data_IF_197929999284
#
_entry.id   IF_197929999284
#
_cell.length_a   1.000
_cell.length_b   1.000
_cell.length_c   1.000
_cell.angle_alpha   90.00
_cell.angle_beta   90.00
_cell.angle_gamma   90.00
#
_symmetry.space_group_name_H-M   'P 1'
#
loop_
_entity.id
_entity.type
_entity.pdbx_description
1 polymer ?
#
# COMPACT_ATOMS: atom_id res chain seq x y z
N UNK A 1 28.05 -1.13 -2.27
CA UNK A 1 27.13 -0.58 -1.22
C UNK A 1 26.44 0.75 -2.27
N UNK A 2 24.97 0.87 -2.65
CA UNK A 2 24.78 1.70 -3.16
C UNK A 2 24.34 3.19 -2.14
N UNK A 3 25.13 4.14 -2.39
CA UNK A 3 25.08 5.30 -1.52
C UNK A 3 23.72 5.84 -1.68
N UNK A 4 22.97 5.78 -0.57
CA UNK A 4 21.74 6.19 0.02
C UNK A 4 21.28 7.04 1.55
N UNK A 5 20.96 7.67 1.50
CA UNK A 5 20.06 8.31 2.22
C UNK A 5 18.69 8.22 3.09
N UNK A 6 18.14 7.77 4.13
CA UNK A 6 16.78 7.69 4.50
C UNK A 6 16.40 8.52 5.52
N UNK A 7 15.51 9.27 6.26
CA UNK A 7 15.15 9.90 7.01
C UNK A 7 13.04 9.37 7.01
N UNK A 8 13.02 9.45 8.11
CA UNK A 8 11.66 9.06 8.65
C UNK A 8 10.17 10.58 8.70
N UNK A 9 9.81 10.21 8.16
CA UNK A 9 8.81 11.57 8.03
C UNK A 9 7.66 10.74 9.45
N UNK A 10 6.63 11.98 9.93
CA UNK A 10 5.86 11.79 10.87
C UNK A 10 4.46 11.53 9.73
N UNK A 11 4.00 10.48 9.65
CA UNK A 11 2.72 10.12 9.03
C UNK A 11 1.66 10.72 9.94
N UNK A 12 0.24 11.02 9.73
CA UNK A 12 -0.97 11.23 9.81
C UNK A 12 -2.06 10.51 9.83
N UNK A 13 -2.23 9.09 9.05
CA UNK A 13 -3.17 8.67 8.76
C UNK A 13 -4.31 9.03 9.55
N UNK A 14 -5.43 9.02 8.71
CA UNK A 14 -6.81 9.11 9.29
C UNK A 14 -7.49 8.13 9.10
N UNK A 15 -8.41 7.62 9.98
CA UNK A 15 -9.41 6.20 9.37
C UNK A 15 -10.71 7.08 8.67
N UNK A 16 -10.20 7.14 6.98
CA UNK A 16 -10.91 7.10 5.97
C UNK A 16 -12.21 5.92 6.17
N UNK A 17 -13.44 6.28 6.16
CA UNK A 17 -14.26 5.67 6.32
C UNK A 17 -14.71 5.13 4.68
N UNK A 18 -14.82 6.59 3.95
CA UNK A 18 -15.42 6.52 2.54
C UNK A 18 -14.32 6.05 1.77
N UNK A 19 -13.03 5.92 1.86
CA UNK A 19 -11.99 5.40 0.99
C UNK A 19 -11.98 3.66 1.33
N UNK A 20 -12.74 3.51 2.69
CA UNK A 20 -12.60 1.89 2.60
C UNK A 20 -14.03 1.17 2.57
N UNK A 21 -15.09 2.10 2.12
CA UNK A 21 -15.78 1.68 1.63
C UNK A 21 -15.90 1.33 0.56
N UNK A 22 -15.30 2.50 -0.51
CA UNK A 22 -15.20 2.35 -1.63
C UNK A 22 -14.33 1.08 -1.98
N UNK A 23 -13.33 1.16 -1.29
CA UNK A 23 -12.42 0.04 -1.86
C UNK A 23 -13.14 -1.70 -1.67
N UNK A 24 -13.97 -2.17 -0.39
CA UNK A 24 -14.55 -3.00 -0.13
C UNK A 24 -15.55 -2.58 -0.98
N UNK A 25 -16.00 -2.01 -1.81
CA UNK A 25 -17.52 -1.74 -2.37
C UNK A 25 -18.70 -2.17 -1.71
N UNK A 26 -18.64 -1.76 -0.36
CA UNK A 26 -19.27 -2.14 0.82
C UNK A 26 -20.12 -0.53 0.72
N UNK A 27 -21.39 -0.32 1.50
CA UNK A 27 -22.40 0.47 1.58
C UNK A 27 -22.41 0.83 3.36
N UNK A 28 -21.90 0.37 4.31
CA UNK A 28 -22.34 0.23 5.44
C UNK A 28 -21.53 -1.28 5.88
N UNK A 29 -20.62 -0.75 7.23
CA UNK A 29 -20.29 -1.65 8.65
C UNK A 29 -21.14 -1.70 9.32
N UNK A 30 -21.15 -3.01 10.14
CA UNK A 30 -21.70 -3.64 11.15
C UNK A 30 -21.00 -2.97 12.31
N UNK A 31 -21.73 -2.52 13.33
CA UNK A 31 -20.89 -1.68 14.60
C UNK A 31 -19.82 -2.63 15.39
N UNK A 32 -20.36 -4.03 15.66
CA UNK A 32 -19.15 -5.09 15.99
C UNK A 32 -17.87 -5.12 14.88
N UNK A 33 -17.97 -4.99 13.54
CA UNK A 33 -16.68 -5.10 12.48
C UNK A 33 -16.07 -4.09 13.12
N UNK A 34 -17.00 -2.50 13.39
CA UNK A 34 -15.99 -1.21 13.38
C UNK A 34 -15.49 -1.22 14.13
N UNK A 35 -15.50 -1.58 15.78
CA UNK A 35 -14.85 -1.75 17.11
C UNK A 35 -13.62 -2.55 16.60
N UNK A 36 -13.90 -3.47 15.84
CA UNK A 36 -12.48 -4.73 15.63
C UNK A 36 -11.54 -3.73 14.39
N UNK A 37 -11.79 -2.78 13.63
CA UNK A 37 -11.01 -2.17 12.62
C UNK A 37 -10.65 -1.03 13.45
N UNK A 38 -11.45 -0.50 14.08
CA UNK A 38 -10.78 0.72 15.07
C UNK A 38 -9.63 -0.11 16.26
N UNK A 39 -9.51 -1.16 16.72
CA UNK A 39 -8.74 -2.08 17.42
C UNK A 39 -7.30 -1.92 16.54
N UNK A 40 -7.35 -2.48 15.34
CA UNK A 40 -6.58 -2.80 14.03
C UNK A 40 -5.65 -2.02 14.06
N UNK A 41 -6.26 -1.02 13.69
CA UNK A 41 -5.72 0.68 13.19
C UNK A 41 -5.14 1.38 14.21
N UNK A 42 -5.50 1.12 15.80
CA UNK A 42 -4.78 1.94 16.84
C UNK A 42 -3.39 0.77 16.53
N UNK A 43 -3.42 -0.43 16.89
CA UNK A 43 -2.71 -1.01 16.65
C UNK A 43 -1.37 -1.35 15.60
N UNK A 44 -1.79 -0.80 14.29
CA UNK A 44 -0.93 -0.60 13.60
C UNK A 44 -0.10 0.86 12.68
N UNK A 45 -0.96 1.64 14.17
CA UNK A 45 -0.24 2.94 13.91
C UNK A 45 1.34 2.33 14.51
N UNK A 46 1.18 1.25 15.33
CA UNK A 46 3.14 1.10 16.17
C UNK A 46 3.69 0.53 15.05
N UNK A 47 3.43 -0.39 14.28
CA UNK A 47 3.91 -1.10 13.15
C UNK A 47 4.14 0.07 11.46
N UNK A 48 3.85 1.15 11.60
CA UNK A 48 3.84 1.70 10.13
C UNK A 48 5.11 2.30 10.01
N UNK A 49 5.89 1.70 9.58
CA UNK A 49 7.03 2.99 8.82
C UNK A 49 6.63 3.64 7.91
N UNK A 50 7.52 4.75 7.94
CA UNK A 50 7.48 6.11 6.80
C UNK A 50 8.50 6.24 6.76
N UNK A 51 9.23 6.19 5.50
CA UNK A 51 10.60 6.66 4.64
C UNK A 51 10.81 7.54 3.85
N UNK A 52 11.13 8.54 3.85
CA UNK A 52 11.75 9.36 2.69
C UNK A 52 13.20 8.89 2.40
N UNK A 53 13.49 8.35 1.18
CA UNK A 53 14.51 8.28 0.68
C UNK A 53 15.16 8.57 -0.28
N UNK A 54 16.69 9.10 -0.56
CA UNK A 54 17.43 9.55 -1.67
C UNK A 54 18.33 8.55 -2.37
N UNK A 55 17.99 8.47 -3.52
CA UNK A 55 19.39 7.76 -4.30
C UNK A 55 19.72 8.29 -5.16
N UNK A 56 21.06 8.57 -5.36
CA UNK A 56 21.54 10.30 -6.28
C UNK A 56 20.73 11.41 -5.80
N UNK A 57 20.46 11.61 -7.32
CA UNK A 57 19.15 12.98 -7.33
C UNK A 57 18.00 12.37 -7.08
N UNK A 58 17.52 11.55 -6.97
CA UNK A 58 16.15 11.11 -7.06
C UNK A 58 15.35 10.85 -5.38
N UNK A 59 14.26 11.46 -5.21
CA UNK A 59 13.82 11.42 -3.86
C UNK A 59 12.51 10.71 -4.32
N UNK A 60 11.95 9.39 -2.93
CA UNK A 60 11.11 8.61 -3.09
C UNK A 60 10.96 8.56 -1.75
N UNK A 61 8.92 7.89 -1.60
CA UNK A 61 8.62 8.03 -0.17
C UNK A 61 8.19 6.60 -0.33
N UNK A 62 8.30 5.71 0.72
CA UNK A 62 8.06 4.58 1.51
C UNK A 62 7.11 4.72 2.15
N UNK A 63 6.40 3.76 2.64
CA UNK A 63 5.00 3.12 3.50
C UNK A 63 5.17 2.39 3.53
N UNK A 64 5.20 1.61 3.90
CA UNK A 64 4.38 -0.12 4.47
C UNK A 64 4.15 -0.31 6.00
N UNK A 65 3.34 -1.11 6.03
CA UNK A 65 2.73 -1.93 7.56
C UNK A 65 4.07 -3.51 7.52
N UNK A 66 4.28 -3.41 8.95
CA UNK A 66 5.29 -4.68 9.04
C UNK A 66 4.59 -5.71 8.73
N UNK A 67 5.26 -7.17 9.26
CA UNK A 67 4.63 -8.44 8.88
C UNK A 67 3.36 -8.62 9.98
N UNK A 68 3.01 -7.72 10.93
CA UNK A 68 2.05 -7.78 12.07
C UNK A 68 0.76 -7.69 11.37
N UNK A 69 0.86 -6.41 10.62
CA UNK A 69 -0.30 -5.98 9.76
C UNK A 69 -0.95 -7.73 8.87
N UNK A 70 0.35 -8.18 8.15
CA UNK A 70 0.17 -9.77 7.35
C UNK A 70 -0.75 -10.82 8.16
N UNK A 71 0.00 -10.53 9.33
CA UNK A 71 -0.52 -12.04 9.96
C UNK A 71 -1.91 -11.83 10.64
N UNK A 72 -2.21 -10.25 10.99
CA UNK A 72 -3.61 -10.01 11.82
C UNK A 72 -4.87 -10.41 10.44
N UNK A 73 -4.27 -9.96 9.30
CA UNK A 73 -5.23 -10.16 7.92
C UNK A 73 -5.49 -11.55 7.43
N UNK A 74 -4.07 -12.08 7.19
CA UNK A 74 -4.40 -13.88 7.47
C UNK A 74 -4.80 -14.52 8.10
N UNK A 75 -4.81 -14.15 9.47
CA UNK A 75 -5.85 -14.57 10.84
C UNK A 75 -6.91 -14.84 10.65
N UNK A 76 -7.11 -13.98 10.53
CA UNK A 76 -8.86 -13.55 10.02
C UNK A 76 -9.75 -14.46 8.91
N UNK A 77 -8.76 -14.82 7.76
CA UNK A 77 -9.32 -15.58 7.41
C UNK A 77 -9.97 -17.15 7.48
N UNK A 78 -8.96 -17.34 8.86
CA UNK A 78 -9.23 -18.81 9.50
C UNK A 78 -10.65 -18.97 10.22
N UNK A 79 -11.31 -17.31 10.96
CA UNK A 79 -11.99 -17.01 11.22
C UNK A 79 -13.52 -16.66 10.72
N UNK A 80 -13.64 -15.57 9.93
CA UNK A 80 -14.34 -15.20 9.29
C UNK A 80 -13.76 -14.53 7.61
N UNK A 81 -14.22 -15.16 5.94
CA UNK A 81 -13.81 -14.78 5.17
C UNK A 81 -14.32 -13.04 5.11
N UNK A 82 -15.30 -12.88 5.51
CA UNK A 82 -16.10 -11.71 5.17
C UNK A 82 -15.22 -10.48 5.93
N UNK A 83 -14.99 -10.49 7.11
CA UNK A 83 -14.38 -9.71 8.15
C UNK A 83 -12.53 -10.30 7.50
N UNK A 84 -12.17 -10.67 6.94
CA UNK A 84 -11.07 -10.74 6.43
C UNK A 84 -10.48 -10.09 5.15
N UNK A 85 -12.04 -9.85 4.41
CA UNK A 85 -11.69 -8.93 3.06
C UNK A 85 -12.01 -7.24 3.75
N UNK A 86 -12.58 -8.08 4.67
CA UNK A 86 -13.15 -6.15 5.53
C UNK A 86 -11.28 -5.29 5.80
N UNK A 87 -11.20 -6.62 6.61
CA UNK A 87 -9.70 -6.16 7.47
C UNK A 87 -8.44 -5.95 6.56
N UNK A 88 -8.70 -7.03 5.60
CA UNK A 88 -7.63 -6.45 3.96
C UNK A 88 -8.10 -4.94 3.78
N UNK A 89 -9.10 -4.80 3.27
CA UNK A 89 -9.02 -3.32 2.81
C UNK A 89 -8.76 -2.07 3.79
N UNK A 90 -9.24 -2.36 5.05
CA UNK A 90 -8.60 -1.67 6.18
C UNK A 90 -7.13 -1.14 6.53
N UNK A 91 -6.25 -2.32 5.54
CA UNK A 91 -5.07 -2.45 6.08
C UNK A 91 -4.41 -1.40 4.52
N UNK A 92 -5.34 -1.63 3.29
CA UNK A 92 -5.04 -1.16 2.25
C UNK A 92 -5.57 0.48 2.20
N UNK A 93 -6.13 1.23 3.27
CA UNK A 93 -6.90 2.06 3.24
C UNK A 93 -6.24 2.87 4.09
N UNK A 94 -5.58 2.04 5.53
CA UNK A 94 -4.12 2.39 5.87
C UNK A 94 -3.57 3.22 5.41
N UNK A 95 -2.82 2.28 4.61
CA UNK A 95 -1.44 2.66 3.80
C UNK A 95 -1.64 3.74 2.62
N UNK A 96 -2.88 4.06 1.99
CA UNK A 96 -3.00 5.10 1.62
C UNK A 96 -3.30 6.35 1.97
N UNK A 97 -4.24 6.21 3.31
CA UNK A 97 -4.00 7.41 4.10
C UNK A 97 -2.76 8.11 4.81
N UNK A 98 -1.83 7.14 5.06
CA UNK A 98 -0.70 7.42 5.37
C UNK A 98 0.11 8.63 4.06
N UNK A 99 0.03 7.88 2.71
CA UNK A 99 0.42 8.61 1.67
C UNK A 99 -0.01 9.64 1.36
N UNK A 100 -1.55 10.11 1.23
CA UNK A 100 -2.19 11.36 1.37
C UNK A 100 -1.63 11.91 2.52
N UNK A 101 -1.72 11.89 3.61
CA UNK A 101 -1.45 12.47 4.90
C UNK A 101 0.15 13.47 4.07
N UNK A 102 1.25 12.48 3.59
CA UNK A 102 2.19 12.87 3.16
C UNK A 102 2.26 13.71 1.87
N UNK A 103 1.16 13.45 0.96
CA UNK A 103 1.47 13.94 -0.68
C UNK A 103 0.08 13.98 -1.00
N UNK A 104 -0.95 15.07 -0.64
CA UNK A 104 -2.02 14.70 -1.10
C UNK A 104 -2.34 15.23 -2.59
N UNK A 105 -1.13 15.32 -3.29
CA UNK A 105 -1.53 15.39 -4.84
C UNK A 105 -1.85 14.11 -4.90
N UNK A 106 -1.14 13.10 -4.55
CA UNK A 106 -1.60 11.51 -5.03
C UNK A 106 -3.11 11.61 -4.53
N UNK A 107 -3.82 11.72 -3.62
CA UNK A 107 -5.11 11.73 -3.86
C UNK A 107 -5.44 12.19 -4.77
N UNK A 108 -5.76 13.30 -5.62
CA UNK A 108 -6.22 14.01 -6.27
C UNK A 108 -6.08 13.59 -8.00
N UNK A 109 -4.60 12.72 -7.77
CA UNK A 109 -4.42 12.07 -8.92
C UNK A 109 -5.02 10.93 -8.99
N UNK A 110 -5.56 9.96 -7.99
CA UNK A 110 -6.05 9.06 -7.76
C UNK A 110 -4.90 7.51 -7.71
N UNK A 111 -4.23 8.02 -8.15
CA UNK A 111 -2.83 7.04 -8.07
C UNK A 111 -1.33 6.95 -7.68
N UNK A 112 -0.76 6.47 -7.33
CA UNK A 112 1.24 7.17 -6.93
C UNK A 112 1.51 5.94 -8.08
N UNK A 113 2.23 6.70 -8.86
CA UNK A 113 3.22 5.84 -9.42
C UNK A 113 4.16 5.40 -8.97
N UNK A 114 4.62 4.19 -9.33
CA UNK A 114 5.68 2.99 -9.02
C UNK A 114 6.44 3.60 -9.73
N UNK A 115 8.41 4.03 -8.83
CA UNK A 115 9.28 4.22 -9.74
C UNK A 115 9.74 2.91 -10.25
N UNK A 116 10.56 2.69 -11.31
CA UNK A 116 11.46 1.46 -11.91
C UNK A 116 12.38 1.10 -10.99
N UNK A 117 12.64 -0.52 -10.38
CA UNK A 117 13.31 -0.86 -9.70
C UNK A 117 14.73 -0.54 -10.20
N UNK A 118 15.82 0.40 -9.38
CA UNK A 118 16.86 0.35 -10.10
C UNK A 118 17.80 -0.11 -9.12
N UNK A 119 19.01 -0.57 -9.56
CA UNK A 119 20.11 -1.12 -8.48
C UNK A 119 20.23 -0.36 -7.34
N UNK A 120 20.57 0.93 -6.76
CA UNK A 120 20.63 1.47 -5.75
C UNK A 120 18.94 1.66 -5.07
N UNK A 121 17.97 1.60 -5.49
CA UNK A 121 16.84 1.09 -4.96
C UNK A 121 16.32 -0.03 -4.44
N UNK A 122 16.62 -0.96 -4.99
CA UNK A 122 16.56 -2.05 -4.81
C UNK A 122 17.56 -2.40 -3.51
N UNK A 123 18.89 -2.08 -3.51
CA UNK A 123 19.58 -2.24 -2.63
C UNK A 123 19.71 -1.40 -1.42
N UNK A 124 18.63 0.42 -1.21
CA UNK A 124 18.01 0.64 -0.44
C UNK A 124 17.13 0.33 0.11
N UNK A 125 16.36 -0.27 -0.26
CA UNK A 125 15.01 -1.21 0.09
C UNK A 125 15.15 -2.86 0.64
N UNK A 126 16.31 -3.35 0.57
CA UNK A 126 16.74 -4.20 0.98
C UNK A 126 16.93 -4.30 2.55
N UNK A 127 18.05 -2.46 2.67
CA UNK A 127 18.40 -2.31 3.54
C UNK A 127 17.90 -1.55 4.71
N UNK A 128 16.85 -1.08 3.91
CA UNK A 128 15.71 -0.58 5.02
C UNK A 128 14.37 -1.72 5.46
N UNK A 129 14.87 -3.24 5.28
CA UNK A 129 14.42 -4.20 5.66
C UNK A 129 12.76 -4.49 4.93
N UNK A 130 12.55 -4.10 3.43
CA UNK A 130 11.46 -3.46 3.09
C UNK A 130 11.78 -4.49 1.12
N UNK A 131 12.62 -5.34 1.01
CA UNK A 131 13.01 -5.33 -0.18
C UNK A 131 12.39 -5.68 -1.02
N UNK A 132 12.56 -5.51 -2.46
CA UNK A 132 11.85 -6.03 -3.77
C UNK A 132 11.37 -7.61 -3.52
N UNK A 133 10.40 -7.91 -4.10
CA UNK A 133 10.17 -9.39 -4.62
C UNK A 133 10.74 -9.83 -5.45
N UNK A 134 11.65 -11.20 -5.14
CA UNK A 134 12.16 -11.73 -6.68
C UNK A 134 11.89 -12.20 -7.93
N UNK A 135 10.31 -12.13 -7.67
CA UNK A 135 9.60 -12.60 -8.49
C UNK A 135 8.56 -11.55 -9.58
N UNK A 136 8.59 -10.34 -8.66
CA UNK A 136 7.40 -9.44 -8.70
C UNK A 136 8.30 -7.69 -8.72
N UNK A 137 7.86 -6.93 -9.58
CA UNK A 137 7.80 -5.58 -9.66
C UNK A 137 7.34 -4.63 -8.27
N UNK A 138 6.64 -5.60 -7.53
CA UNK A 138 6.45 -5.29 -6.13
C UNK A 138 7.42 -5.60 -5.36
N UNK A 139 6.73 -5.00 -3.96
CA UNK A 139 7.90 -4.90 -2.83
C UNK A 139 7.24 -6.09 -2.03
N UNK A 140 7.92 -6.66 -1.25
CA UNK A 140 8.31 -7.72 -0.29
C UNK A 140 6.82 -7.87 0.55
N UNK A 141 6.81 -6.33 1.52
CA UNK A 141 5.29 -6.05 2.00
C UNK A 141 4.22 -6.45 1.38
N UNK A 142 3.25 -6.97 1.59
CA UNK A 142 1.61 -6.67 0.97
C UNK A 142 1.31 -5.09 0.89
N UNK A 143 1.39 -4.95 1.72
CA UNK A 143 1.10 -3.96 2.32
C UNK A 143 1.86 -2.06 2.24
N UNK A 144 2.57 -2.32 1.35
CA UNK A 144 3.75 -1.01 1.09
C UNK A 144 3.33 -0.66 -0.45
N UNK A 145 3.57 0.96 0.01
CA UNK A 145 4.07 1.75 -1.24
C UNK A 145 5.14 2.42 -1.33
N UNK A 146 5.65 2.47 -2.89
CA UNK A 146 7.02 2.93 -2.90
C UNK A 146 6.38 4.10 -4.35
N UNK A 147 6.61 5.40 -3.93
CA UNK A 147 6.61 6.19 -5.07
C UNK A 147 7.57 7.69 -5.36
N UNK A 148 7.53 8.26 -5.88
CA UNK A 148 8.51 9.60 -5.90
C UNK A 148 7.83 10.77 -5.09
N UNK A 149 9.08 10.93 -4.82
CA UNK A 149 8.83 12.31 -3.62
C UNK A 149 9.67 13.66 -4.36
N UNK A 150 9.07 15.00 -4.15
CA UNK A 150 8.00 15.13 -4.32
C UNK A 150 7.18 14.46 -5.03
N UNK A 151 5.57 14.33 -5.12
CA UNK A 151 4.72 13.32 -6.45
C UNK A 151 5.67 13.82 -7.85
N UNK A 152 5.52 13.40 -8.79
CA UNK A 152 5.77 13.76 -10.14
C UNK A 152 4.98 12.73 -10.68
N UNK A 153 3.72 13.35 -11.87
CA UNK A 153 2.71 12.86 -12.62
C UNK A 153 2.06 11.30 -11.69
N UNK A 154 1.08 10.56 -12.70
CA UNK A 154 0.59 9.63 -11.68
C UNK A 154 1.26 8.18 -13.02
N UNK A 155 -0.51 8.29 -13.89
CA UNK A 155 0.31 6.69 -14.37
C UNK A 155 1.05 7.37 -15.62
N UNK A 156 1.79 8.14 -16.52
CA UNK A 156 2.28 8.35 -17.00
C UNK A 156 3.93 8.13 -17.06
N UNK A 157 4.21 8.18 -15.90
CA UNK A 157 5.68 7.23 -15.50
C UNK A 157 5.46 6.75 -14.55
N UNK A 158 4.69 5.51 -15.00
CA UNK A 158 4.26 4.70 -13.35
C UNK A 158 5.23 2.92 -14.29
N UNK A 159 5.98 2.98 -13.74
CA UNK A 159 6.69 1.54 -14.16
C UNK A 159 5.43 0.20 -14.17
N UNK A 160 4.61 0.02 -13.19
CA UNK A 160 3.91 -0.53 -13.15
C UNK A 160 2.77 -0.62 -14.32
N UNK A 161 2.81 0.54 -15.25
CA UNK A 161 1.69 0.73 -16.40
C UNK A 161 1.46 -0.71 -17.15
N UNK A 162 2.12 -1.24 -17.59
CA UNK A 162 2.20 -2.64 -18.79
C UNK A 162 1.25 -3.10 -17.99
N UNK A 163 1.34 -3.76 -16.50
CA UNK A 163 0.50 -5.02 -15.59
C UNK A 163 -0.39 -4.27 -14.91
N UNK A 164 -0.78 -2.86 -14.77
CA UNK A 164 -1.37 -1.76 -13.94
C UNK A 164 -3.19 -1.91 -14.82
N UNK A 165 -3.84 -2.54 -13.55
CA UNK A 165 -5.66 -3.00 -14.35
C UNK A 165 -6.13 -1.29 -14.21
N UNK A 166 -5.36 -0.47 -13.36
CA UNK A 166 -5.79 1.23 -14.06
C UNK A 166 -5.32 1.65 -15.02
N UNK A 167 -4.35 1.48 -15.33
CA UNK A 167 -3.25 1.68 -16.59
C UNK A 167 -4.04 1.66 -17.86
N UNK A 168 -4.17 -0.24 -17.78
CA UNK A 168 -5.13 -0.29 -19.25
C UNK A 168 -6.55 -0.45 -19.10
N UNK A 169 -6.62 0.60 -18.59
CA UNK A 169 -8.56 0.66 -18.31
C UNK A 169 -9.28 -0.14 -18.16
N UNK A 170 -8.90 -1.97 -17.51
CA UNK A 170 -9.52 -2.86 -16.73
C UNK A 170 -9.94 -2.33 -15.48
N UNK A 171 -10.15 -0.99 -14.63
CA UNK A 171 -10.55 -0.86 -14.11
C UNK A 171 -12.09 -0.77 -14.10
N UNK A 172 -12.41 -1.13 -14.01
CA UNK A 172 -13.90 -0.82 -13.40
C UNK A 172 -14.42 -0.82 -12.05
N UNK A 173 -13.93 0.45 -11.56
CA UNK A 173 -14.09 0.86 -9.82
C UNK A 173 -13.07 -0.48 -8.96
N UNK A 174 -12.36 -1.30 -9.12
CA UNK A 174 -12.47 -2.50 -8.78
C UNK A 174 -10.76 -2.31 -7.74
N UNK A 175 -11.46 -2.02 -6.62
CA UNK A 175 -10.07 -2.15 -5.64
C UNK A 175 -9.69 -3.37 -5.63
N UNK A 176 -9.93 -4.61 -6.27
CA UNK A 176 -9.12 -5.65 -6.52
C UNK A 176 -7.89 -5.83 -6.72
N UNK A 177 -7.17 -5.82 -5.68
CA UNK A 177 -5.29 -6.62 -5.60
C UNK A 177 -5.52 -7.87 -5.33
N UNK A 178 -5.63 -8.74 -6.75
CA UNK A 178 -5.65 -10.52 -6.78
C UNK A 178 -4.65 -10.47 -5.63
N UNK A 179 -4.87 -11.20 -4.78
CA UNK A 179 -3.53 -11.61 -3.67
C UNK A 179 -3.15 -12.81 -4.25
N UNK A 180 -1.89 -13.37 -4.53
CA UNK A 180 -1.09 -13.83 -5.08
C UNK A 180 -1.17 -15.03 -4.43
N UNK A 181 -1.85 -16.43 -5.12
CA UNK A 181 -2.49 -17.58 -4.33
C UNK A 181 -3.89 -17.61 -4.40
N UNK A 182 -4.84 -16.64 -4.64
CA UNK A 182 -6.37 -16.40 -4.63
C UNK A 182 -6.80 -16.14 -5.87
N UNK A 183 -6.15 -16.71 -7.37
CA UNK A 183 -6.59 -16.17 -8.46
C UNK A 183 -7.91 -16.65 -8.34
N UNK A 184 -9.27 -15.99 -8.83
CA UNK A 184 -10.54 -17.04 -9.22
C UNK A 184 -10.11 -17.63 -10.60
N UNK A 185 -10.30 -18.53 -10.98
CA UNK A 185 -10.34 -19.24 -12.42
C UNK A 185 -11.22 -18.70 -12.78
N UNK A 186 -10.76 -18.45 -13.90
CA UNK A 186 -11.80 -17.65 -15.23
C UNK A 186 -12.59 -19.31 -15.36
N UNK A 187 -13.89 -19.11 -14.90
CA UNK A 187 -14.97 -20.06 -15.94
C UNK A 187 -15.53 -19.29 -17.43
#
# INVERSE_FOLDING_TARGET
>A
MAEYTSENLDAKPYFDIELLLQLSQETRIDGELMDKMAALWEKWLGHLTVKKIKVGKIQYLAVWLDEEAEKDTDGAWDASPSDAYMITNLAQAFIMSSVYSILPDVETAGCAPAPKPTDGLVAAMEDLGCPYNSNASALSRRYAVLTFYPFKGACDICYLQPDCPKGNGQDQGSGSFTIPGFESDPQ
#
